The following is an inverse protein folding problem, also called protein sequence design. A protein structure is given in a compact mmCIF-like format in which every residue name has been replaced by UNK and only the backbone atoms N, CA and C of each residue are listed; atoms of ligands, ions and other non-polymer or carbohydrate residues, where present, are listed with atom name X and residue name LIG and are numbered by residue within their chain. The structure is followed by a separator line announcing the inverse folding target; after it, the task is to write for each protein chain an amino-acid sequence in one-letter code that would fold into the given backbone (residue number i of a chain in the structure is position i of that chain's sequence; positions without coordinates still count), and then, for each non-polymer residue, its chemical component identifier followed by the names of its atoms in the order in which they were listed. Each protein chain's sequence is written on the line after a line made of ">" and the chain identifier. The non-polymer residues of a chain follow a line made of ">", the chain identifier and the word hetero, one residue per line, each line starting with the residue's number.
data_IF_102435647488
#
_entry.id   IF_102435647488
#
_cell.length_a   1.000
_cell.length_b   1.000
_cell.length_c   1.000
_cell.angle_alpha   90.00
_cell.angle_beta   90.00
_cell.angle_gamma   90.00
#
_symmetry.space_group_name_H-M   'P 1'
#
loop_
_entity.id
_entity.type
_entity.pdbx_description
1 polymer ?
#
# COMPACT_ATOMS: atom_id res chain seq x y z
N UNK A 1 -11.33 -8.28 22.48
CA UNK A 1 -9.29 -8.81 21.23
C UNK A 1 -9.50 -8.03 19.61
N UNK A 2 -8.68 -8.06 19.23
CA UNK A 2 -8.23 -7.53 18.12
C UNK A 2 -8.55 -8.20 17.02
N UNK A 3 -9.35 -7.66 16.09
CA UNK A 3 -9.02 -9.19 15.10
C UNK A 3 -7.79 -8.07 13.64
N UNK A 4 -6.98 -9.54 13.45
CA UNK A 4 -5.88 -9.51 12.08
C UNK A 4 -6.33 -9.84 10.95
N UNK A 5 -5.73 -8.57 10.01
CA UNK A 5 -5.94 -9.40 9.01
C UNK A 5 -4.53 -9.60 8.06
N UNK A 6 -4.91 -10.33 6.99
CA UNK A 6 -3.63 -10.45 6.20
C UNK A 6 -3.60 -9.98 5.01
N UNK A 7 -2.34 -9.10 4.98
CA UNK A 7 -2.53 -8.00 3.86
C UNK A 7 -1.27 -8.55 3.05
N UNK A 8 -1.69 -8.71 1.56
CA UNK A 8 -0.82 -9.67 0.42
C UNK A 8 0.12 -7.84 0.08
N UNK A 9 1.44 -7.52 0.05
CA UNK A 9 2.31 -6.96 -0.22
C UNK A 9 2.69 -6.84 -1.91
N UNK A 10 2.43 -6.38 -2.82
CA UNK A 10 2.78 -7.33 -4.06
C UNK A 10 3.96 -6.41 -4.47
N UNK A 11 4.47 -5.38 -4.10
CA UNK A 11 5.91 -4.70 -4.19
C UNK A 11 6.85 -5.55 -3.57
N UNK A 12 6.83 -6.39 -2.48
CA UNK A 12 7.99 -7.34 -2.18
C UNK A 12 7.70 -8.83 -1.71
N UNK A 13 6.23 -9.37 -2.57
CA UNK A 13 5.36 -10.25 -2.24
C UNK A 13 5.86 -11.04 -1.04
N UNK A 14 5.65 -9.90 -0.12
CA UNK A 14 5.35 -10.62 1.27
C UNK A 14 4.39 -9.99 1.75
N UNK A 15 3.73 -11.23 2.88
CA UNK A 15 2.37 -11.08 3.66
C UNK A 15 2.64 -10.45 5.07
N UNK A 16 1.74 -9.56 5.57
CA UNK A 16 1.82 -9.96 7.12
C UNK A 16 0.08 -9.26 7.71
N UNK A 17 0.40 -9.64 8.70
CA UNK A 17 -0.75 -9.77 9.47
C UNK A 17 -0.64 -7.89 10.73
N UNK A 18 -2.15 -7.51 10.35
CA UNK A 18 -2.40 -5.84 11.03
C UNK A 18 -3.49 -5.93 11.25
N UNK A 19 -3.64 -5.14 12.34
CA UNK A 19 -4.95 -4.90 13.16
C UNK A 19 -6.17 -3.95 12.38
N UNK A 20 -7.34 -4.63 12.46
CA UNK A 20 -8.22 -4.28 11.79
C UNK A 20 -8.53 -2.79 11.91
N UNK A 21 -8.47 -2.23 10.86
CA UNK A 21 -8.79 -0.73 10.42
C UNK A 21 -7.43 0.20 10.27
N UNK A 22 -6.35 -0.65 10.01
CA UNK A 22 -5.07 0.24 9.36
C UNK A 22 -5.06 0.80 8.44
N UNK A 23 -4.58 1.94 8.39
CA UNK A 23 -4.62 2.38 6.83
C UNK A 23 -3.23 1.93 6.43
N UNK A 24 -3.32 2.48 5.06
CA UNK A 24 -2.18 1.79 3.86
C UNK A 24 -1.17 2.90 4.85
N UNK A 25 -0.94 3.73 5.13
CA UNK A 25 -0.19 4.40 5.60
C UNK A 25 0.75 3.41 7.03
N UNK A 26 0.17 3.02 7.40
CA UNK A 26 0.13 1.95 8.92
C UNK A 26 0.97 1.11 8.13
N UNK A 27 -0.04 0.41 7.29
CA UNK A 27 0.74 -0.87 6.58
C UNK A 27 1.95 -0.73 6.08
N UNK A 28 1.90 0.64 5.06
CA UNK A 28 3.39 0.94 4.32
C UNK A 28 4.58 0.30 5.72
N UNK A 29 4.64 1.29 6.73
CA UNK A 29 5.21 1.48 7.33
C UNK A 29 5.61 -0.21 8.00
N UNK A 30 4.49 -0.82 8.37
CA UNK A 30 4.48 -1.84 8.93
C UNK A 30 5.71 -3.17 8.18
N UNK A 31 5.47 -2.62 6.58
CA UNK A 31 6.24 -3.70 5.46
C UNK A 31 8.07 -3.21 5.81
N UNK A 32 8.26 -1.78 6.07
CA UNK A 32 9.58 -1.94 5.94
C UNK A 32 10.12 -1.33 4.90
N UNK A 33 8.95 -1.10 3.86
CA UNK A 33 9.34 -0.34 2.21
C UNK A 33 10.68 0.53 2.55
N UNK A 34 11.74 0.48 1.55
CA UNK A 34 12.15 1.58 1.30
C UNK A 34 12.62 2.00 -0.40
N UNK A 35 11.61 2.64 -0.64
CA UNK A 35 11.25 2.94 -1.78
C UNK A 35 11.92 4.17 -1.82
N UNK A 36 12.90 4.38 -3.17
CA UNK A 36 13.73 5.56 -3.66
C UNK A 36 13.15 6.72 -3.49
N UNK A 37 11.59 7.01 -3.98
CA UNK A 37 10.45 7.84 -3.79
C UNK A 37 9.65 8.16 -2.68
N UNK A 38 9.05 8.93 -2.50
CA UNK A 38 7.83 9.27 -2.03
C UNK A 38 6.80 8.35 -2.60
N UNK A 39 5.81 7.43 -1.30
CA UNK A 39 4.70 6.84 -1.98
C UNK A 39 3.87 7.68 -2.09
N UNK A 40 2.59 7.94 -2.97
CA UNK A 40 1.76 8.87 -2.60
C UNK A 40 0.65 7.76 -2.56
N UNK A 41 0.54 6.52 -3.23
CA UNK A 41 -0.82 6.08 -2.92
C UNK A 41 -0.81 4.84 -3.38
N UNK A 42 -1.66 3.97 -2.84
CA UNK A 42 -1.72 2.76 -3.14
C UNK A 42 -2.64 2.04 -3.75
N UNK A 43 -2.73 0.46 -4.41
CA UNK A 43 -3.68 -0.21 -4.71
C UNK A 43 -4.00 -0.86 -4.06
N UNK A 44 -5.66 -1.48 -3.51
CA UNK A 44 -5.89 -2.11 -2.68
C UNK A 44 -7.28 -3.15 -4.04
N UNK A 45 -6.84 -4.38 -4.23
CA UNK A 45 -7.55 -5.27 -4.87
C UNK A 45 -7.97 -4.63 -6.23
N UNK A 46 -6.90 -3.80 -6.56
CA UNK A 46 -6.45 -3.20 -8.13
C UNK A 46 -7.19 -2.15 -7.69
N UNK A 47 -7.53 -1.42 -7.04
CA UNK A 47 -7.90 -0.22 -6.54
C UNK A 47 -7.21 0.79 -6.10
N UNK A 48 -7.12 2.18 -7.07
CA UNK A 48 -6.23 3.13 -6.62
C UNK A 48 -7.42 3.28 -5.31
N UNK A 49 -6.86 3.62 -4.23
CA UNK A 49 -6.72 4.07 -2.94
C UNK A 49 -6.01 5.14 -2.40
N UNK A 50 -6.08 5.94 -1.45
CA UNK A 50 -4.85 6.95 -0.90
C UNK A 50 -4.40 6.46 0.38
N UNK A 51 -3.49 6.96 0.86
CA UNK A 51 -2.55 6.59 1.97
C UNK A 51 -3.67 6.29 3.45
N UNK A 52 -4.52 7.49 3.07
CA UNK A 52 -5.97 7.05 4.47
C UNK A 52 -6.87 6.14 4.51
N UNK A 53 -6.69 5.20 3.44
CA UNK A 53 -7.49 4.42 3.46
C UNK A 53 -7.85 3.04 4.30
N UNK A 54 -8.66 2.50 5.16
CA UNK A 54 -8.29 2.06 5.76
C UNK A 54 -8.81 0.48 5.60
N UNK A 55 -8.13 -0.29 5.99
CA UNK A 55 -8.85 -2.02 5.93
C UNK A 55 -9.35 -2.39 6.63
N UNK A 56 -10.49 -3.09 6.10
CA UNK A 56 -11.11 -4.26 7.27
C UNK A 56 -11.20 -5.66 6.96
N UNK A 57 -10.68 -5.75 5.97
CA UNK A 57 -10.36 -7.64 5.29
C UNK A 57 -9.36 -7.91 4.85
N UNK A 58 -9.07 -8.99 4.77
CA UNK A 58 -8.14 -9.19 3.62
C UNK A 58 -8.04 -8.95 2.29
N UNK A 59 -6.60 -7.99 2.06
CA UNK A 59 -6.40 -7.56 1.02
C UNK A 59 -4.98 -7.73 0.26
N UNK A 60 -5.03 -7.02 -1.00
CA UNK A 60 -3.64 -7.02 -1.65
C UNK A 60 -3.28 -5.40 -1.71
N UNK A 61 -2.34 -5.38 -1.67
CA UNK A 61 -1.73 -4.25 -1.83
C UNK A 61 -0.90 -3.94 -2.39
N UNK A 62 -0.45 -2.66 -3.14
CA UNK A 62 0.30 -2.21 -4.01
C UNK A 62 0.93 -1.09 -3.86
N UNK A 63 2.04 -0.27 -2.98
CA UNK A 63 2.40 0.76 -2.95
C UNK A 63 2.96 1.63 -4.17
N UNK A 64 2.38 2.66 -4.67
CA UNK A 64 2.75 3.22 -5.62
C UNK A 64 3.46 4.85 -5.27
N UNK A 65 4.38 5.50 -6.11
CA UNK A 65 5.68 6.35 -5.56
C UNK A 65 5.42 6.89 -6.69
N UNK A 66 6.33 8.51 -6.63
CA UNK A 66 5.78 9.48 -7.30
C UNK A 66 6.41 9.17 -8.51
N UNK A 67 7.70 8.53 -8.93
CA UNK A 67 8.14 7.94 -9.84
C UNK A 67 7.22 7.36 -11.01
N UNK A 68 5.81 6.50 -10.85
CA UNK A 68 5.16 5.91 -11.70
C UNK A 68 4.55 7.64 -12.03
N UNK A 69 4.41 8.85 -11.70
CA UNK A 69 3.68 9.50 -11.55
C UNK A 69 4.50 10.47 -12.79
N UNK A 70 5.90 10.87 -12.38
CA UNK A 70 6.71 10.89 -13.72
C UNK A 70 6.92 10.58 -15.11
N UNK A 71 6.78 8.84 -14.85
CA UNK A 71 6.89 8.63 -15.99
C UNK A 71 6.07 8.50 -17.04
N UNK A 72 4.60 8.47 -16.47
CA UNK A 72 3.54 8.90 -17.41
C UNK A 72 3.48 10.26 -18.28
N UNK A 73 4.82 11.28 -17.85
CA UNK A 73 4.51 11.97 -18.26
C UNK A 73 4.97 12.47 -19.66
N UNK A 74 4.52 12.31 -20.69
CA UNK A 74 4.71 12.51 -21.90
C UNK A 74 5.41 13.46 -22.42
N UNK A 75 4.63 14.35 -22.69
CA UNK A 75 5.15 15.00 -23.06
C UNK A 75 5.31 15.89 -23.65
N UNK A 76 5.46 16.36 -23.99
CA UNK A 76 5.53 17.35 -25.06
C UNK A 76 4.89 18.10 -25.18
#
# INVERSE_FOLDING_TARGET
>A
MKQMLQIYCKNNNISKEFPIGSSLLDIYYGFNLNFPYQVVSAKVNNRSEGLNFRVYNNKDVEFLDVSCLLYTSPSP
#
